data_IF_292862275279
#
_entry.id   IF_292862275279
#
_cell.length_a   1.000
_cell.length_b   1.000
_cell.length_c   1.000
_cell.angle_alpha   90.00
_cell.angle_beta   90.00
_cell.angle_gamma   90.00
#
_symmetry.space_group_name_H-M   'P 1'
#
loop_
_entity.id
_entity.type
_entity.pdbx_description
1 polymer ?
#
# COMPACT_ATOMS: atom_id res chain seq x y z
N UNK A 1 9.53 20.69 20.14
CA UNK A 1 9.79 21.33 19.21
C UNK A 1 9.06 21.04 18.16
N UNK A 2 8.58 21.87 17.00
CA UNK A 2 7.72 21.33 16.21
C UNK A 2 8.41 21.44 14.51
N UNK A 3 8.76 20.01 14.35
CA UNK A 3 9.60 20.31 13.13
C UNK A 3 8.52 20.24 11.93
N UNK A 4 7.90 21.16 11.31
CA UNK A 4 7.20 21.31 10.21
C UNK A 4 7.56 20.51 9.26
N UNK A 5 7.59 19.85 9.12
CA UNK A 5 7.63 18.06 8.02
C UNK A 5 7.50 18.51 6.56
N UNK A 6 7.94 19.30 5.79
CA UNK A 6 7.52 19.25 4.26
C UNK A 6 7.67 17.93 3.78
N UNK A 7 6.95 17.03 3.05
CA UNK A 7 7.30 15.92 2.28
C UNK A 7 8.66 16.01 1.36
N UNK A 8 9.29 15.79 1.53
CA UNK A 8 10.94 15.90 0.64
C UNK A 8 10.58 14.62 -0.46
N UNK A 9 11.14 15.15 -1.84
CA UNK A 9 11.02 13.92 -2.97
C UNK A 9 12.25 13.64 -2.78
N UNK A 10 12.84 12.04 -2.55
CA UNK A 10 14.21 12.24 -2.54
C UNK A 10 13.99 11.01 -3.63
N UNK A 11 14.91 11.27 -4.31
CA UNK A 11 15.78 10.41 -5.60
C UNK A 11 14.59 10.78 -7.15
N UNK A 12 14.93 10.22 -8.22
CA UNK A 12 14.40 10.62 -9.24
C UNK A 12 13.09 9.22 -9.84
N UNK A 13 12.90 9.90 -10.35
CA UNK A 13 11.59 8.36 -11.39
C UNK A 13 12.03 8.12 -12.03
N UNK A 14 12.89 6.51 -11.84
CA UNK A 14 13.15 5.27 -12.79
C UNK A 14 12.45 4.08 -12.23
N UNK A 15 12.21 3.65 -13.99
CA UNK A 15 11.59 2.07 -13.42
C UNK A 15 12.68 0.83 -12.49
N UNK A 16 12.15 0.56 -11.72
CA UNK A 16 12.87 -0.03 -10.98
C UNK A 16 13.54 0.46 -10.07
N UNK A 17 12.99 1.52 -9.40
CA UNK A 17 13.81 2.36 -7.77
C UNK A 17 13.19 1.91 -6.64
N UNK A 18 12.64 0.27 -7.15
CA UNK A 18 11.88 0.37 -5.69
C UNK A 18 11.56 -1.12 -5.73
N UNK A 19 12.51 -2.20 -5.75
CA UNK A 19 11.75 -3.35 -5.92
C UNK A 19 10.93 -4.31 -4.68
N UNK A 20 10.68 -3.55 -3.42
CA UNK A 20 9.18 -3.76 -2.83
C UNK A 20 8.22 -3.22 -3.71
N UNK A 21 8.00 -2.09 -3.75
CA UNK A 21 7.29 -1.82 -4.93
C UNK A 21 6.74 -2.18 -6.21
N UNK A 22 7.71 -2.74 -6.90
CA UNK A 22 7.73 -3.13 -7.96
C UNK A 22 6.87 -4.81 -7.74
N UNK A 23 7.06 -5.19 -6.74
CA UNK A 23 6.49 -6.56 -5.86
C UNK A 23 5.04 -6.24 -6.19
N UNK A 24 4.94 -5.76 -5.57
CA UNK A 24 3.45 -4.85 -4.92
C UNK A 24 2.60 -4.79 -6.42
N UNK A 25 2.72 -4.20 -7.14
CA UNK A 25 2.63 -3.51 -8.65
C UNK A 25 2.27 -4.71 -8.89
N UNK A 26 3.50 -5.70 -9.40
CA UNK A 26 3.45 -6.77 -10.08
C UNK A 26 2.07 -7.78 -9.45
N UNK A 27 2.53 -7.77 -7.97
CA UNK A 27 1.33 -9.17 -7.56
C UNK A 27 0.04 -8.41 -7.72
N UNK A 28 -0.68 -7.61 -7.40
CA UNK A 28 -1.92 -7.40 -7.80
C UNK A 28 -2.25 -7.39 -9.15
N UNK A 29 -1.33 -6.94 -10.10
CA UNK A 29 -1.61 -6.89 -11.70
C UNK A 29 -1.71 -8.68 -12.01
N UNK A 30 -1.45 -9.29 -11.43
CA UNK A 30 -1.66 -10.98 -11.54
C UNK A 30 -2.83 -11.11 -10.88
N UNK A 31 -3.67 -10.50 -10.04
CA UNK A 31 -4.87 -10.61 -10.29
C UNK A 31 -5.87 -9.63 -10.94
N UNK A 32 -5.55 -8.45 -10.77
CA UNK A 32 -6.14 -7.34 -11.73
C UNK A 32 -5.49 -6.35 -12.36
N UNK A 33 -5.40 -6.84 -13.84
CA UNK A 33 -4.40 -6.11 -14.65
C UNK A 33 -4.25 -4.16 -14.98
N UNK A 34 -5.40 -4.07 -14.28
CA UNK A 34 -5.83 -2.29 -13.73
C UNK A 34 -4.90 -1.89 -13.05
N UNK A 35 -4.64 -2.50 -11.85
CA UNK A 35 -4.06 -1.95 -10.67
C UNK A 35 -2.52 -1.81 -10.79
N UNK A 36 -1.75 -0.88 -11.36
CA UNK A 36 -0.69 -0.62 -11.89
C UNK A 36 0.24 0.42 -11.60
N UNK A 37 -0.48 1.10 -9.98
CA UNK A 37 0.43 1.73 -9.20
C UNK A 37 -0.04 1.53 -7.79
N UNK A 38 1.00 2.17 -7.09
CA UNK A 38 1.14 1.69 -5.88
C UNK A 38 1.93 3.06 -4.95
N UNK A 39 1.37 3.28 -3.92
CA UNK A 39 2.31 4.18 -3.05
C UNK A 39 2.14 3.37 -1.66
N UNK A 40 3.66 3.66 -1.16
CA UNK A 40 3.75 3.20 0.46
C UNK A 40 3.67 4.40 1.59
N UNK A 41 3.06 4.15 2.39
CA UNK A 41 2.65 5.19 3.49
C UNK A 41 2.96 4.43 5.03
N UNK A 42 3.80 5.52 5.90
CA UNK A 42 3.65 4.77 7.49
C UNK A 42 2.47 5.06 7.75
N UNK A 43 2.41 3.53 8.64
CA UNK A 43 0.79 3.58 8.96
C UNK A 43 0.98 4.18 10.63
N UNK A 44 -0.36 4.72 10.52
CA UNK A 44 -0.46 5.70 11.80
C UNK A 44 -1.73 5.25 12.35
N UNK A 45 -1.73 5.11 13.87
CA UNK A 45 -2.95 4.31 14.36
C UNK A 45 -4.13 4.90 14.12
N UNK A 46 -4.53 6.51 13.76
CA UNK A 46 -5.57 6.93 13.48
C UNK A 46 -5.96 6.67 11.54
N UNK A 47 -5.15 6.39 10.94
CA UNK A 47 -5.33 6.35 9.56
C UNK A 47 -5.94 5.13 8.77
N UNK A 48 -5.96 4.11 9.31
CA UNK A 48 -7.04 3.26 8.85
C UNK A 48 -8.55 3.76 9.10
N UNK A 49 -8.85 4.84 10.06
CA UNK A 49 -10.63 4.93 10.59
C UNK A 49 -10.63 6.17 9.04
N UNK A 50 -9.98 7.08 9.10
CA UNK A 50 -10.09 7.73 7.91
C UNK A 50 -10.53 7.26 6.58
N UNK A 51 -9.17 5.77 6.33
CA UNK A 51 -9.48 5.06 5.19
C UNK A 51 -11.00 4.44 5.25
N UNK A 52 -11.47 4.21 6.13
CA UNK A 52 -12.87 3.00 6.15
C UNK A 52 -14.22 4.54 5.93
N UNK A 53 -13.73 5.72 6.50
CA UNK A 53 -14.87 6.90 6.74
C UNK A 53 -14.42 7.63 5.09
N UNK A 54 -13.44 7.52 4.54
CA UNK A 54 -13.41 7.82 2.93
C UNK A 54 -14.18 6.81 2.06
N UNK A 55 -14.26 5.99 2.46
CA UNK A 55 -15.30 4.95 1.90
C UNK A 55 -14.29 3.19 0.73
N UNK A 56 -13.01 3.39 1.26
CA UNK A 56 -12.15 2.93 0.77
C UNK A 56 -12.11 1.29 1.23
N UNK A 57 -11.67 0.67 0.36
CA UNK A 57 -11.69 -1.02 0.32
C UNK A 57 -9.87 -1.64 1.03
N UNK A 58 -10.20 -1.74 2.32
CA UNK A 58 -8.78 -2.37 3.09
C UNK A 58 -8.48 -4.37 3.30
N UNK A 59 -7.51 -4.27 3.15
CA UNK A 59 -7.15 -5.41 3.10
C UNK A 59 -5.59 -5.17 3.85
N UNK A 60 -5.32 -6.42 4.77
CA UNK A 60 -4.22 -6.55 5.28
C UNK A 60 -3.65 -8.28 5.37
N UNK A 61 -1.92 -8.56 5.42
CA UNK A 61 -1.77 -9.52 5.90
C UNK A 61 -0.78 -9.34 6.93
N UNK A 62 -0.68 -10.86 7.84
CA UNK A 62 0.41 -10.38 8.52
C UNK A 62 1.71 -11.11 7.85
N UNK A 63 2.89 -10.69 8.82
CA UNK A 63 4.22 -11.21 8.18
C UNK A 63 4.76 -12.63 9.02
N UNK A 64 4.30 -13.03 10.19
CA UNK A 64 4.31 -14.09 10.69
C UNK A 64 3.19 -15.45 9.88
N UNK A 65 2.86 -14.55 9.40
CA UNK A 65 2.42 -15.96 8.44
C UNK A 65 3.06 -16.33 7.14
N UNK A 66 3.73 -15.60 7.12
CA UNK A 66 4.68 -16.18 5.64
C UNK A 66 5.48 -17.25 5.35
N UNK A 67 4.77 -18.03 4.56
CA UNK A 67 5.79 -19.64 4.73
C UNK A 67 6.94 -19.31 4.29
N UNK A 68 7.65 -20.43 4.60
CA UNK A 68 9.19 -20.30 4.37
C UNK A 68 9.39 -20.62 2.77
N UNK A 69 8.30 -21.37 2.41
CA UNK A 69 9.02 -21.06 0.71
C UNK A 69 8.82 -19.59 -0.10
N UNK A 70 8.18 -18.90 0.63
CA UNK A 70 8.04 -16.98 -0.24
C UNK A 70 9.53 -17.06 -0.32
N UNK A 71 9.47 -16.10 -1.18
CA UNK A 71 10.79 -15.30 -2.21
C UNK A 71 10.93 -14.23 -2.09
N UNK A 72 9.23 -13.21 -1.79
CA UNK A 72 8.96 -11.75 -1.48
C UNK A 72 7.82 -11.91 -0.41
N UNK A 73 8.31 -11.31 0.69
CA UNK A 73 6.73 -11.22 1.72
C UNK A 73 5.94 -10.16 1.08
N UNK A 74 6.33 -9.49 -0.11
CA UNK A 74 5.55 -8.20 -0.48
C UNK A 74 4.79 -9.23 -1.66
N UNK A 75 4.69 -9.91 -2.59
CA UNK A 75 4.49 -10.71 -3.32
C UNK A 75 3.30 -11.83 -2.59
N UNK A 76 4.10 -12.66 -1.71
CA UNK A 76 3.28 -13.27 -1.00
C UNK A 76 1.89 -12.38 0.08
N UNK A 77 2.01 -11.33 0.47
CA UNK A 77 0.94 -10.70 0.94
C UNK A 77 0.27 -10.08 0.12
N UNK A 78 0.54 -9.20 -0.81
CA UNK A 78 -0.41 -8.70 -1.73
C UNK A 78 -1.54 -9.68 -2.31
N UNK A 79 -0.65 -10.89 -2.83
CA UNK A 79 -1.63 -12.19 -3.44
C UNK A 79 -2.50 -13.05 -2.64
N UNK A 80 -2.38 -13.11 -1.13
CA UNK A 80 -2.59 -14.03 -0.49
C UNK A 80 -4.11 -12.78 0.41
N UNK A 81 -3.57 -11.46 -0.09
CA UNK A 81 -4.68 -10.87 0.54
C UNK A 81 -6.17 -10.68 -0.42
N UNK A 82 -5.49 -10.04 -2.02
CA UNK A 82 -6.53 -10.38 -2.72
C UNK A 82 -6.98 -11.22 -3.32
N UNK A 83 -6.40 -12.79 -3.37
CA UNK A 83 -6.72 -13.95 -3.16
C UNK A 83 -8.20 -14.13 -2.15
N UNK A 84 -7.86 -13.71 -0.97
CA UNK A 84 -9.01 -13.97 -0.10
C UNK A 84 -9.71 -13.11 -0.08
N UNK A 85 -9.82 -11.81 -0.65
CA UNK A 85 -11.07 -11.01 -0.56
C UNK A 85 -11.73 -11.05 -1.84
N UNK A 86 -11.01 -11.48 -3.12
CA UNK A 86 -11.88 -11.92 -4.25
C UNK A 86 -12.08 -10.84 -4.95
N UNK A 87 -11.98 -9.50 -4.59
CA UNK A 87 -12.21 -8.13 -5.34
C UNK A 87 -11.12 -7.03 -5.15
N UNK A 88 -10.77 -6.38 -6.33
CA UNK A 88 -9.50 -5.37 -5.88
C UNK A 88 -9.73 -4.68 -4.87
N UNK A 89 -8.67 -4.05 -3.65
CA UNK A 89 -8.44 -3.24 -3.04
C UNK A 89 -7.99 -1.95 -3.11
N UNK A 90 -8.32 -0.77 -2.78
CA UNK A 90 -7.38 0.67 -2.37
C UNK A 90 -6.73 0.40 -1.46
N UNK A 91 -6.19 -0.44 -0.34
CA UNK A 91 -5.55 -0.10 0.39
C UNK A 91 -5.35 -1.68 1.17
N UNK A 92 -3.76 -2.06 1.08
CA UNK A 92 -3.53 -3.10 1.77
C UNK A 92 -2.15 -2.66 2.93
N UNK A 93 -2.49 -3.15 4.13
CA UNK A 93 -1.06 -3.28 4.85
C UNK A 93 -0.65 -4.28 5.88
N UNK A 94 0.22 -3.68 6.45
CA UNK A 94 0.40 -4.87 7.24
C UNK A 94 1.33 -3.88 8.49
N UNK A 95 0.90 -4.81 9.94
CA UNK A 95 1.60 -4.24 11.10
C UNK A 95 3.13 -4.06 11.63
N UNK A 96 3.56 -4.55 10.40
CA UNK A 96 5.45 -4.96 10.83
C UNK A 96 5.67 -6.06 11.23
N UNK A 97 6.81 -6.54 11.83
CA UNK A 97 7.71 -7.44 12.34
C UNK A 97 8.56 -6.99 12.59
N UNK A 98 9.45 -8.33 13.49
CA UNK A 98 10.52 -7.84 14.24
C UNK A 98 11.61 -6.66 13.25
N UNK A 99 11.71 -6.21 13.78
CA UNK A 99 12.61 -4.92 13.08
C UNK A 99 12.26 -4.19 11.74
N UNK A 100 10.79 -4.43 11.39
CA UNK A 100 10.50 -4.01 10.43
C UNK A 100 8.74 -3.38 10.62
N UNK A 101 8.92 -1.89 10.00
CA UNK A 101 8.07 -0.70 10.66
C UNK A 101 6.27 -1.25 9.41
N UNK A 102 5.41 -1.04 10.28
CA UNK A 102 3.69 -1.09 10.28
C UNK A 102 3.90 -0.03 8.52
N UNK A 103 3.31 -0.71 7.58
CA UNK A 103 2.93 0.44 6.43
C UNK A 103 1.86 -0.19 5.79
N UNK A 104 1.25 1.24 5.17
CA UNK A 104 0.48 1.00 4.26
C UNK A 104 0.56 1.15 2.84
N UNK A 105 0.13 0.59 2.11
CA UNK A 105 0.22 0.44 0.06
C UNK A 105 -1.17 0.87 -0.14
N UNK A 106 -1.52 2.14 -0.83
CA UNK A 106 -2.40 2.25 -1.23
C UNK A 106 -2.05 1.65 -3.19
N UNK A 107 -2.98 1.29 -3.41
CA UNK A 107 -3.69 0.44 -4.95
C UNK A 107 -3.95 1.72 -5.76
N UNK A 108 -3.96 2.08 -7.06
CA UNK A 108 -4.29 2.47 -7.69
C UNK A 108 -4.31 1.85 -9.74
N UNK A 109 -4.88 2.45 -10.20
CA UNK A 109 -5.17 2.55 -11.53
C UNK A 109 -3.84 2.96 -12.37
N UNK A 110 -3.42 4.35 -11.92
CA UNK A 110 -2.74 5.50 -12.43
C UNK A 110 -1.83 5.91 -10.88
N UNK A 111 -1.16 7.10 -11.06
CA UNK A 111 -0.49 8.26 -9.56
C UNK A 111 -1.88 8.75 -9.74
N UNK A 112 -2.82 9.51 -10.66
CA UNK A 112 -3.91 10.27 -10.20
C UNK A 112 -4.89 9.71 -9.46
N UNK A 113 -5.02 8.52 -9.44
CA UNK A 113 -5.68 7.42 -8.61
C UNK A 113 -5.48 7.42 -7.24
N UNK A 114 -3.96 7.07 -6.74
CA UNK A 114 -3.57 7.38 -5.58
C UNK A 114 -3.55 8.30 -5.22
N UNK A 115 -3.54 9.22 -6.03
CA UNK A 115 -3.74 11.00 -5.43
C UNK A 115 -5.05 11.15 -4.95
N UNK A 116 -5.88 10.49 -5.89
CA UNK A 116 -7.44 11.14 -5.51
C UNK A 116 -7.63 10.13 -3.69
N UNK A 117 -7.28 9.07 -3.64
CA UNK A 117 -7.52 8.25 -2.54
C UNK A 117 -7.20 8.84 -1.83
N UNK A 118 -5.61 9.61 -2.03
CA UNK A 118 -4.98 9.90 -0.81
C UNK A 118 -5.94 11.22 -0.23
N UNK A 119 -5.92 12.15 -0.80
CA UNK A 119 -6.85 13.51 -1.09
C UNK A 119 -8.22 12.99 -0.04
N UNK A 120 -8.88 11.84 -0.35
CA UNK A 120 -10.18 11.18 0.39
C UNK A 120 -9.80 10.73 1.83
N UNK A 121 -8.54 10.14 2.55
CA UNK A 121 -8.14 9.96 3.37
C UNK A 121 -7.46 11.12 4.02
N UNK A 122 -7.38 12.33 3.67
CA UNK A 122 -6.66 13.73 4.00
C UNK A 122 -7.96 14.73 4.36
N UNK A 123 -9.11 14.21 3.76
CA UNK A 123 -10.32 14.93 3.98
C UNK A 123 -10.39 16.08 3.15
N UNK A 124 -9.53 16.07 1.90
CA UNK A 124 -9.28 17.39 1.10
C UNK A 124 -9.96 17.60 -0.38
N UNK A 125 -11.00 16.87 -0.22
CA UNK A 125 -11.92 16.30 -1.66
C UNK A 125 -13.05 18.00 -2.03
N UNK A 126 -12.86 18.72 -1.19
CA UNK A 126 -13.74 19.68 -1.19
C UNK A 126 -12.69 21.05 -2.19
#
# INVERSE_FOLDING_TARGET
MNSGGKAKICGGLSFGASNHISAIILSAMKYYPHLRSAMNIKYISNILEKCREAGLSIGSFDRKKEPSTSTSTMEWGTSAVLRKTGKPLDLIYDLGGHGKEAMIRILGNNPEDILKKLNRILGRDG
#
